data_IF_719250300840
#
_entry.id   IF_719250300840
#
_cell.length_a   1.000
_cell.length_b   1.000
_cell.length_c   1.000
_cell.angle_alpha   90.00
_cell.angle_beta   90.00
_cell.angle_gamma   90.00
#
_symmetry.space_group_name_H-M   'P 1'
#
loop_
_entity.id
_entity.type
_entity.pdbx_description
1 polymer ?
#
# COMPACT_ATOMS: atom_id res chain seq x y z
N UNK A 1 -9.14 -12.58 -24.56
CA UNK A 1 -9.91 -11.86 -23.46
C UNK A 1 -9.51 -11.87 -22.40
N UNK A 2 -7.90 -11.05 -21.95
CA UNK A 2 -7.56 -11.70 -20.56
C UNK A 2 -8.33 -10.41 -19.67
N UNK A 3 -9.19 -11.82 -18.74
CA UNK A 3 -10.01 -11.17 -18.04
C UNK A 3 -9.01 -10.97 -16.77
N UNK A 4 -8.57 -9.88 -16.31
CA UNK A 4 -7.31 -9.35 -15.32
C UNK A 4 -8.43 -9.26 -14.38
N UNK A 5 -7.95 -10.37 -13.18
CA UNK A 5 -8.65 -10.50 -12.32
C UNK A 5 -8.24 -9.21 -11.69
N UNK A 6 -9.23 -8.38 -11.45
CA UNK A 6 -8.58 -6.67 -11.32
C UNK A 6 -9.30 -6.34 -9.41
N UNK A 7 -9.27 -7.60 -8.49
CA UNK A 7 -9.42 -7.23 -7.22
C UNK A 7 -8.52 -7.86 -6.47
N UNK A 8 -7.39 -8.53 -7.04
CA UNK A 8 -6.35 -8.88 -6.21
C UNK A 8 -5.34 -8.09 -5.74
N UNK A 9 -5.12 -7.74 -4.50
CA UNK A 9 -4.17 -6.70 -3.69
C UNK A 9 -3.07 -7.18 -4.30
N UNK A 10 -2.60 -8.29 -5.03
CA UNK A 10 -1.11 -8.35 -5.71
C UNK A 10 -0.89 -7.36 -6.29
N UNK A 11 -1.26 -6.66 -7.11
CA UNK A 11 -1.09 -5.33 -8.11
C UNK A 11 -0.16 -3.95 -6.73
N UNK A 12 -0.89 -3.75 -5.53
CA UNK A 12 -0.53 -2.69 -4.42
C UNK A 12 0.41 -3.83 -3.43
N UNK A 13 0.75 -4.88 -3.40
CA UNK A 13 1.35 -5.54 -2.76
C UNK A 13 2.71 -5.81 -3.71
N UNK A 14 2.16 -6.08 -4.60
CA UNK A 14 3.79 -6.03 -5.29
C UNK A 14 4.80 -4.77 -5.86
N UNK A 15 3.96 -3.94 -5.75
CA UNK A 15 4.44 -2.51 -5.93
C UNK A 15 5.29 -1.93 -4.79
N UNK A 16 4.59 -2.10 -3.35
CA UNK A 16 4.82 -2.06 -2.21
C UNK A 16 6.14 -2.79 -1.78
N UNK A 17 6.23 -4.04 -2.22
CA UNK A 17 7.05 -4.75 -2.27
C UNK A 17 8.75 -4.25 -2.74
N UNK A 18 8.11 -3.83 -4.26
CA UNK A 18 9.20 -3.11 -5.35
C UNK A 18 9.64 -2.08 -4.56
N UNK A 19 8.33 -1.13 -4.14
CA UNK A 19 8.79 0.09 -3.86
C UNK A 19 10.23 0.24 -2.83
N UNK A 20 9.73 -0.79 -1.77
CA UNK A 20 10.82 -1.04 -0.19
C UNK A 20 11.98 -1.74 -0.77
N UNK A 21 11.95 -2.62 -2.09
CA UNK A 21 13.26 -2.74 -2.59
C UNK A 21 14.27 -2.06 -3.29
N UNK A 22 13.70 -1.26 -3.98
CA UNK A 22 14.36 -0.04 -4.88
C UNK A 22 14.58 1.16 -3.64
N UNK A 23 13.87 1.50 -2.85
CA UNK A 23 14.21 2.46 -1.65
C UNK A 23 15.37 2.08 -0.79
N UNK A 24 15.73 0.73 -0.39
CA UNK A 24 16.87 0.46 -0.03
C UNK A 24 17.97 0.29 -1.09
N UNK A 25 17.75 0.16 -2.22
CA UNK A 25 18.94 0.48 -3.29
C UNK A 25 19.44 1.39 -3.12
N UNK A 26 18.13 2.48 -3.32
CA UNK A 26 18.21 4.19 -3.73
C UNK A 26 19.60 4.51 -2.34
N UNK A 27 18.94 4.27 -1.25
CA UNK A 27 19.50 4.55 -0.05
C UNK A 27 20.58 4.31 0.13
N UNK A 28 21.41 3.34 -0.24
CA UNK A 28 22.59 2.34 -0.10
C UNK A 28 23.69 3.07 -0.82
N UNK A 29 22.69 3.18 -2.21
CA UNK A 29 23.65 4.46 -3.26
C UNK A 29 24.27 5.86 -2.85
N UNK A 30 22.71 6.41 -2.34
CA UNK A 30 23.06 7.78 -1.53
C UNK A 30 24.47 7.49 -0.93
N UNK A 31 23.89 6.85 0.55
CA UNK A 31 25.77 6.62 1.06
C UNK A 31 26.79 6.37 0.51
N UNK A 32 26.83 5.06 -0.08
CA UNK A 32 28.03 4.91 -0.86
C UNK A 32 28.77 6.36 -1.82
N UNK A 33 27.53 7.15 -2.13
CA UNK A 33 28.04 8.45 -2.56
C UNK A 33 28.42 9.44 -1.89
N UNK A 34 28.08 9.27 -0.85
CA UNK A 34 28.39 10.54 0.02
C UNK A 34 27.12 11.74 0.96
N UNK A 35 26.35 11.20 0.16
CA UNK A 35 24.90 12.20 0.78
C UNK A 35 24.33 11.85 2.28
N UNK A 36 24.83 10.59 2.64
CA UNK A 36 24.56 10.69 3.88
C UNK A 36 25.63 10.65 4.31
N UNK A 37 25.79 11.77 5.86
CA UNK A 37 27.09 12.09 6.22
C UNK A 37 27.46 10.55 7.14
N UNK A 38 29.03 10.23 7.09
CA UNK A 38 29.54 8.56 7.12
C UNK A 38 29.62 8.41 9.07
N UNK A 39 28.58 9.18 9.86
CA UNK A 39 27.99 8.47 11.15
C UNK A 39 27.25 7.51 11.15
N UNK A 40 27.78 6.60 11.84
CA UNK A 40 26.74 5.08 11.72
C UNK A 40 25.51 5.05 11.71
N UNK A 41 24.70 6.09 12.33
CA UNK A 41 23.39 6.37 12.77
C UNK A 41 22.49 7.07 11.61
N UNK A 42 23.20 7.85 10.53
CA UNK A 42 22.44 8.66 9.30
C UNK A 42 21.77 7.36 8.46
N UNK A 43 22.70 6.28 7.69
CA UNK A 43 21.82 5.43 6.89
C UNK A 43 21.07 4.45 7.77
N UNK A 44 21.09 4.04 9.15
CA UNK A 44 20.03 3.16 10.00
C UNK A 44 18.43 4.01 10.36
N UNK A 45 18.83 4.76 10.13
CA UNK A 45 17.16 5.48 10.03
C UNK A 45 16.92 5.65 9.25
N UNK A 46 16.88 5.89 7.72
CA UNK A 46 16.26 5.51 6.71
C UNK A 46 15.91 4.27 6.42
N UNK A 47 16.98 3.10 6.58
CA UNK A 47 16.00 1.63 6.32
C UNK A 47 15.41 1.30 7.81
N UNK A 48 15.38 1.73 8.82
CA UNK A 48 14.29 1.35 9.88
C UNK A 48 13.28 1.82 9.47
N UNK A 49 12.91 3.25 9.01
CA UNK A 49 12.02 3.59 8.70
C UNK A 49 11.34 3.12 7.36
N UNK A 50 12.29 2.55 5.70
CA UNK A 50 11.91 1.96 4.93
C UNK A 50 11.31 0.34 5.53
N UNK A 51 11.73 -0.41 6.28
CA UNK A 51 11.37 -1.52 6.94
C UNK A 51 10.03 -1.35 8.01
N UNK A 52 10.02 -0.42 8.84
CA UNK A 52 8.64 -0.61 9.62
C UNK A 52 7.43 -0.20 8.83
N UNK A 53 7.69 1.10 7.83
CA UNK A 53 6.45 1.36 7.47
C UNK A 53 6.45 0.20 6.17
N UNK A 54 7.01 -0.89 5.72
CA UNK A 54 6.64 -2.00 4.99
C UNK A 54 5.99 -3.14 5.73
N UNK A 55 6.47 -3.13 6.94
CA UNK A 55 5.30 -3.69 8.02
C UNK A 55 4.03 -3.30 8.11
N UNK A 56 4.39 -1.85 8.66
CA UNK A 56 3.01 -1.83 9.10
C UNK A 56 2.17 -1.91 7.67
N UNK A 57 2.68 -1.23 6.42
CA UNK A 57 1.47 -1.21 5.49
C UNK A 57 1.13 -2.80 5.21
N UNK A 58 1.92 -3.90 5.43
CA UNK A 58 1.48 -5.19 4.94
C UNK A 58 0.24 -5.54 6.14
N UNK A 59 1.00 -5.34 7.76
CA UNK A 59 -0.12 -5.41 8.39
C UNK A 59 -1.65 -5.18 8.47
N UNK A 60 -1.67 -4.08 7.53
CA UNK A 60 -3.03 -3.15 7.38
C UNK A 60 -3.49 -3.27 5.98
N UNK A 61 -2.80 -4.32 5.57
CA UNK A 61 -3.39 -4.72 4.27
C UNK A 61 -3.88 -6.57 4.45
N UNK A 62 -3.42 -6.90 5.68
CA UNK A 62 -3.76 -8.12 6.39
C UNK A 62 -5.12 -7.90 7.16
N UNK A 63 -5.38 -6.49 7.63
CA UNK A 63 -6.45 -6.62 8.53
C UNK A 63 -7.51 -5.81 7.90
N UNK A 64 -7.29 -5.41 6.28
CA UNK A 64 -8.56 -5.70 5.57
C UNK A 64 -8.79 -6.59 5.00
N UNK A 65 -8.39 -8.12 4.89
CA UNK A 65 -8.30 -9.60 4.29
C UNK A 65 -9.93 -9.88 4.64
N UNK A 66 -10.61 -9.63 6.04
CA UNK A 66 -11.71 -10.25 6.03
C UNK A 66 -12.74 -9.31 4.78
N UNK A 67 -13.17 -8.31 4.91
CA UNK A 67 -13.42 -7.21 4.05
C UNK A 67 -13.48 -8.17 2.58
N UNK A 68 -12.25 -8.09 2.22
CA UNK A 68 -11.92 -8.82 0.99
C UNK A 68 -12.65 -9.98 0.84
N UNK A 69 -12.30 -10.73 1.76
CA UNK A 69 -12.90 -12.46 1.49
C UNK A 69 -14.90 -12.27 1.71
N UNK A 70 -14.73 -11.03 2.35
CA UNK A 70 -16.40 -11.67 2.18
C UNK A 70 -17.51 -11.03 0.81
N UNK A 71 -16.43 -10.18 0.33
CA UNK A 71 -17.22 -9.42 -0.96
C UNK A 71 -16.52 -10.35 -1.91
N UNK A 72 -16.02 -11.20 -1.96
CA UNK A 72 -15.41 -12.68 -2.88
C UNK A 72 -16.27 -13.16 -2.69
N UNK A 73 -17.00 -13.78 -1.72
CA UNK A 73 -17.96 -14.52 -1.42
C UNK A 73 -19.00 -14.11 -1.74
N UNK A 74 -19.44 -13.43 -2.02
CA UNK A 74 -20.68 -12.38 -1.98
C UNK A 74 -21.90 -12.23 -0.77
N UNK A 75 -20.88 -12.69 0.63
CA UNK A 75 -21.65 -12.10 1.20
C UNK A 75 -21.55 -10.90 1.70
N UNK A 76 -22.70 -10.49 2.64
CA UNK A 76 -22.94 -8.63 2.90
C UNK A 76 -21.58 -8.88 3.60
N UNK A 77 -21.30 -7.36 3.58
CA UNK A 77 -19.57 -6.85 4.13
C UNK A 77 -20.70 -7.09 6.02
N UNK A 78 -19.53 -7.01 6.91
CA UNK A 78 -19.54 -7.02 8.12
C UNK A 78 -19.48 -5.42 8.78
N UNK A 79 -20.27 -4.47 9.38
CA UNK A 79 -19.93 -3.36 9.59
C UNK A 79 -18.64 -3.55 10.25
N UNK A 80 -18.14 -4.40 11.30
CA UNK A 80 -16.60 -4.53 11.42
C UNK A 80 -16.06 -4.79 10.60
N UNK A 81 -16.31 -5.42 9.80
CA UNK A 81 -14.69 -6.03 8.60
C UNK A 81 -14.83 -4.29 7.88
N UNK A 82 -16.11 -3.55 7.90
CA UNK A 82 -16.16 -2.28 7.09
C UNK A 82 -15.20 -1.58 7.69
N UNK A 83 -15.41 -1.07 9.11
CA UNK A 83 -14.81 -0.22 9.95
C UNK A 83 -13.41 -0.40 10.09
N UNK A 84 -12.83 -1.69 10.45
CA UNK A 84 -11.57 -2.35 10.25
C UNK A 84 -10.59 -1.64 9.10
N UNK A 85 -11.47 -2.03 7.44
CA UNK A 85 -11.03 -1.84 6.50
C UNK A 85 -10.53 -0.28 6.04
N UNK A 86 -11.89 0.69 6.43
CA UNK A 86 -11.52 2.14 6.48
C UNK A 86 -10.90 3.13 7.46
N UNK A 87 -10.69 1.94 8.64
CA UNK A 87 -9.21 2.63 9.28
C UNK A 87 -7.96 2.59 8.91
N UNK A 88 -8.09 1.41 8.38
CA UNK A 88 -6.61 0.41 7.66
C UNK A 88 -6.19 1.81 6.75
N UNK A 89 -7.24 1.73 5.79
CA UNK A 89 -7.49 2.74 4.70
C UNK A 89 -6.56 4.08 5.19
N UNK A 90 -7.21 4.63 6.12
CA UNK A 90 -6.93 6.29 6.53
C UNK A 90 -5.84 6.13 6.64
N UNK A 91 -5.16 4.81 7.79
CA UNK A 91 -3.60 5.10 8.95
C UNK A 91 -2.61 4.47 7.30
N UNK A 92 -2.92 4.01 6.21
CA UNK A 92 -2.74 3.74 4.94
C UNK A 92 -1.96 4.54 4.32
N UNK A 93 -2.74 5.15 4.02
CA UNK A 93 -3.25 6.43 2.86
C UNK A 93 -1.77 7.86 3.78
N UNK A 94 -2.49 8.01 4.83
CA UNK A 94 -1.42 8.77 5.69
C UNK A 94 -0.13 8.56 6.03
N UNK A 95 0.61 7.49 5.79
CA UNK A 95 1.74 6.98 6.33
C UNK A 95 2.55 6.77 4.87
N UNK A 96 1.69 6.34 4.01
CA UNK A 96 2.21 7.02 2.12
C UNK A 96 2.49 8.04 1.79
N UNK A 97 1.57 9.16 2.41
CA UNK A 97 1.54 9.95 1.97
C UNK A 97 2.74 11.57 2.86
N UNK A 98 2.69 10.69 4.16
CA UNK A 98 3.87 11.19 4.85
C UNK A 98 5.30 10.78 4.03
N UNK A 99 5.65 9.54 4.19
CA UNK A 99 6.85 9.13 3.42
C UNK A 99 7.05 9.50 2.17
N UNK A 100 6.22 9.98 1.25
CA UNK A 100 6.34 10.76 -0.19
C UNK A 100 6.76 11.97 0.58
N UNK A 101 6.26 12.73 1.27
CA UNK A 101 6.83 14.51 1.66
C UNK A 101 8.26 13.98 2.53
N UNK A 102 8.59 13.47 3.90
CA UNK A 102 9.70 12.88 3.75
C UNK A 102 10.72 12.80 3.04
N UNK A 103 10.26 12.11 1.72
CA UNK A 103 12.23 11.80 0.93
C UNK A 103 11.52 13.07 -0.06
N UNK A 104 10.67 13.99 -0.21
CA UNK A 104 9.99 15.23 -0.68
C UNK A 104 11.33 16.67 -0.66
N UNK A 105 12.90 15.94 -0.74
CA UNK A 105 14.15 16.91 -1.07
C UNK A 105 14.96 16.71 -2.32
N UNK A 106 15.44 17.39 -2.68
CA UNK A 106 16.36 17.15 -3.99
C UNK A 106 17.43 16.36 -3.93
N UNK A 107 18.03 15.81 -2.86
CA UNK A 107 18.87 14.34 -3.40
C UNK A 107 18.03 13.11 -3.39
N UNK A 108 16.49 13.53 -3.16
CA UNK A 108 15.69 11.75 -2.70
C UNK A 108 14.70 12.04 -3.44
N UNK A 109 14.78 12.83 -4.06
CA UNK A 109 13.35 13.08 -5.43
C UNK A 109 12.81 11.18 -6.01
N UNK A 110 13.97 10.71 -6.31
CA UNK A 110 13.52 9.65 -7.05
C UNK A 110 12.53 8.46 -5.66
N UNK A 111 13.19 8.33 -4.92
CA UNK A 111 12.71 7.93 -3.28
C UNK A 111 10.59 8.68 -3.31
N UNK A 112 10.58 9.93 -3.18
CA UNK A 112 9.70 10.58 -3.09
C UNK A 112 8.33 10.41 -4.05
N UNK A 113 9.24 9.96 -5.56
CA UNK A 113 8.23 9.48 -6.70
C UNK A 113 8.00 7.98 -6.53
N UNK A 114 8.42 6.75 -6.22
CA UNK A 114 8.64 5.69 -5.38
C UNK A 114 7.35 5.90 -4.41
N UNK A 115 7.10 6.26 -3.74
CA UNK A 115 5.95 6.11 -2.24
C UNK A 115 4.67 6.80 -2.86
N UNK A 116 4.76 7.83 -3.73
CA UNK A 116 3.93 8.61 -4.45
C UNK A 116 3.25 7.64 -5.87
N UNK A 117 3.91 6.47 -6.25
CA UNK A 117 3.43 5.60 -7.42
C UNK A 117 2.70 4.53 -6.38
N UNK A 118 3.21 4.38 -5.04
CA UNK A 118 2.56 3.30 -4.40
C UNK A 118 1.41 3.72 -3.79
N UNK A 119 1.52 4.64 -3.32
CA UNK A 119 -0.01 5.46 -2.45
C UNK A 119 -0.56 5.70 -3.93
N UNK A 120 -0.54 6.10 -4.94
CA UNK A 120 -1.15 6.34 -6.28
C UNK A 120 -2.14 4.43 -6.61
N UNK A 121 -1.23 4.08 -6.31
CA UNK A 121 -1.39 1.94 -6.89
C UNK A 121 -2.34 1.99 -5.82
N UNK A 122 -2.02 2.27 -4.16
CA UNK A 122 -2.70 1.95 -3.13
C UNK A 122 -3.88 2.39 -3.42
N UNK A 123 -4.30 4.07 -3.51
CA UNK A 123 -5.87 4.45 -3.48
C UNK A 123 -6.57 4.07 -4.58
N UNK A 124 -5.88 3.24 -5.94
CA UNK A 124 -6.76 2.94 -6.95
C UNK A 124 -7.26 1.37 -6.62
N UNK A 125 -6.55 0.79 -5.90
CA UNK A 125 -7.06 -0.60 -4.98
C UNK A 125 -8.39 -0.33 -4.24
N UNK A 126 -7.53 0.52 -3.43
CA UNK A 126 -9.55 1.02 -2.64
C UNK A 126 -10.00 1.53 -2.97
N UNK A 127 -10.42 2.28 -4.05
CA UNK A 127 -11.18 2.85 -4.93
C UNK A 127 -11.94 1.59 -5.43
N UNK A 128 -11.28 0.59 -6.23
CA UNK A 128 -11.71 -0.79 -6.63
C UNK A 128 -12.41 -1.42 -5.42
N UNK A 129 -11.78 -1.32 -4.05
CA UNK A 129 -12.63 -2.79 -2.71
C UNK A 129 -13.98 -1.61 -2.26
N UNK A 130 -14.24 -0.20 -2.54
CA UNK A 130 -15.13 0.41 -1.81
C UNK A 130 -16.43 0.49 -2.98
N UNK A 131 -15.76 0.62 -4.40
CA UNK A 131 -16.54 0.47 -5.37
C UNK A 131 -17.60 -0.67 -5.15
N UNK A 132 -17.06 -1.82 -4.73
CA UNK A 132 -17.66 -3.41 -4.97
C UNK A 132 -18.51 -3.25 -3.58
N UNK A 133 -18.13 -2.39 -2.71
CA UNK A 133 -19.01 -2.63 -1.31
C UNK A 133 -20.02 -1.76 -1.57
N UNK A 134 -20.37 -0.67 -2.70
CA UNK A 134 -21.64 0.45 -2.95
C UNK A 134 -22.00 -0.47 -3.52
N UNK A 135 -21.60 -1.47 -4.45
CA UNK A 135 -22.61 -1.91 -6.14
C UNK A 135 -23.16 -2.91 -5.60
N UNK A 136 -24.53 -2.46 -6.28
CA UNK A 136 -25.62 -3.78 -5.41
C UNK A 136 -24.96 -4.91 -6.11
N UNK A 137 -25.54 -5.62 -5.34
CA UNK A 137 -25.30 -7.30 -5.25
C UNK A 137 -26.41 -7.50 -6.34
N UNK A 138 -25.77 -7.67 -7.72
CA UNK A 138 -26.63 -8.76 -8.80
C UNK A 138 -27.33 -9.80 -7.60
N UNK A 139 -28.00 -10.23 -6.92
CA UNK A 139 -28.32 -11.61 -6.63
C UNK A 139 -28.86 -12.34 -8.25
N UNK A 140 -27.77 -13.36 -8.44
CA UNK A 140 -28.10 -14.11 -9.25
C UNK A 140 -29.84 -14.67 -8.56
N UNK A 141 -30.76 -14.78 -9.26
CA UNK A 141 -31.84 -15.32 -9.85
C UNK A 141 -31.80 -16.62 -10.15
N UNK A 142 -30.68 -17.60 -9.78
CA UNK A 142 -31.28 -19.24 -9.87
C UNK A 142 -32.35 -19.63 -9.30
N UNK A 143 -33.97 -19.11 -9.55
CA UNK A 143 -34.68 -20.10 -9.58
C UNK A 143 -34.83 -20.07 -11.12
N UNK A 144 -34.60 -21.66 -11.13
CA UNK A 144 -35.27 -22.74 -12.91
C UNK A 144 -35.13 -23.96 -12.35
#
# INVERSE_FOLDING_TARGET
MVTINTSNPALYITTLVLSSVTSYYIVFSNYTDGIYPTNQDSIAIPFVATTGLLAMLLLLSLSQYPLYRQLKSGKPPSLIATSFALFSTTISSLLLIESTNYWFSPNHFTLSTLYFITLSTYLFHQFKLYKRLVSPIKQGSQRG
#
